data_IF_920272723506
#
_entry.id   IF_920272723506
#
_cell.length_a   1.000
_cell.length_b   1.000
_cell.length_c   1.000
_cell.angle_alpha   90.00
_cell.angle_beta   90.00
_cell.angle_gamma   90.00
#
_symmetry.space_group_name_H-M   'P 1'
#
loop_
_entity.id
_entity.type
_entity.pdbx_description
1 polymer ?
#
# COMPACT_ATOMS: atom_id res chain seq x y z
N UNK A 1 -1.64 -9.33 17.52
CA UNK A 1 -2.91 -9.00 16.91
C UNK A 1 -3.35 -10.70 16.19
N UNK A 2 -4.70 -10.89 16.85
CA UNK A 2 -4.89 -11.81 16.09
C UNK A 2 -5.45 -11.72 14.57
N UNK A 3 -4.98 -12.88 13.60
CA UNK A 3 -5.11 -12.71 12.48
C UNK A 3 -6.51 -12.38 11.63
N UNK A 4 -7.67 -12.33 12.09
CA UNK A 4 -9.05 -11.84 11.71
C UNK A 4 -8.64 -10.34 11.61
N UNK A 5 -8.11 -9.52 12.81
CA UNK A 5 -7.88 -8.23 12.85
C UNK A 5 -7.05 -7.77 12.22
N UNK A 6 -5.82 -8.62 11.97
CA UNK A 6 -4.77 -8.16 10.97
C UNK A 6 -4.98 -7.92 9.43
N UNK A 7 -6.23 -8.95 9.25
CA UNK A 7 -7.27 -8.63 7.95
C UNK A 7 -7.72 -7.83 7.53
N UNK A 8 -8.42 -7.48 8.75
CA UNK A 8 -9.48 -6.35 8.73
C UNK A 8 -8.30 -4.82 8.92
N UNK A 9 -7.28 -4.77 9.29
CA UNK A 9 -6.57 -3.68 9.56
C UNK A 9 -5.63 -3.55 8.18
N UNK A 10 -5.07 -4.39 7.38
CA UNK A 10 -5.00 -4.65 6.15
C UNK A 10 -5.53 -4.02 5.38
N UNK A 11 -7.36 -4.74 5.24
CA UNK A 11 -8.32 -4.31 4.11
C UNK A 11 -8.30 -2.40 4.41
N UNK A 12 -8.76 -2.07 5.84
CA UNK A 12 -8.48 -1.00 6.00
C UNK A 12 -7.95 0.11 5.70
N UNK A 13 -6.80 -0.11 5.95
CA UNK A 13 -5.56 0.54 5.68
C UNK A 13 -5.58 0.62 3.80
N UNK A 14 -5.61 -0.62 3.00
CA UNK A 14 -5.35 -0.48 1.82
C UNK A 14 -6.84 0.64 0.62
N UNK A 15 -7.83 0.31 1.77
CA UNK A 15 -9.34 1.40 1.27
C UNK A 15 -8.91 2.96 1.21
N UNK A 16 -8.00 3.25 2.95
CA UNK A 16 -7.67 4.79 3.46
C UNK A 16 -6.74 5.71 2.52
N UNK A 17 -5.31 4.45 2.05
CA UNK A 17 -4.25 4.76 1.03
C UNK A 17 -5.01 5.13 -0.02
N UNK A 18 -5.80 4.44 -0.66
CA UNK A 18 -6.78 4.75 -1.74
C UNK A 18 -7.44 5.98 -1.69
N UNK A 19 -7.99 5.90 -1.06
CA UNK A 19 -9.17 7.31 -0.71
C UNK A 19 -7.84 9.08 -1.10
N UNK A 20 -6.66 8.55 -0.15
CA UNK A 20 -6.07 9.27 0.18
C UNK A 20 -5.53 9.86 -1.50
N UNK A 21 -4.95 8.51 -2.02
CA UNK A 21 -5.01 9.06 -3.64
C UNK A 21 -5.39 9.50 -4.89
N UNK A 22 -6.74 8.80 -4.13
CA UNK A 22 -7.88 9.72 -4.99
C UNK A 22 -8.07 11.22 -4.95
N UNK A 23 -7.99 11.94 -3.65
CA UNK A 23 -7.97 13.45 -3.60
C UNK A 23 -6.94 13.89 -4.00
N UNK A 24 -5.55 13.41 -4.13
CA UNK A 24 -4.34 13.92 -4.89
C UNK A 24 -4.33 13.94 -6.63
N UNK A 25 -4.95 12.92 -6.79
CA UNK A 25 -5.16 13.00 -8.47
C UNK A 25 -6.55 13.45 -9.10
N UNK A 26 -7.26 14.56 -7.79
CA UNK A 26 -8.31 15.46 -8.21
C UNK A 26 -9.55 13.78 -8.76
N UNK A 27 -9.45 13.44 -8.23
CA UNK A 27 -11.07 11.99 -8.63
C UNK A 27 -11.78 11.92 -7.56
N UNK A 28 -11.07 12.95 -6.11
CA UNK A 28 -12.55 12.79 -5.15
C UNK A 28 -11.89 14.14 -4.43
N UNK A 29 -13.48 15.27 -4.53
CA UNK A 29 -13.37 16.08 -4.08
C UNK A 29 -13.30 16.35 -2.17
N UNK A 30 -12.47 15.67 -1.31
CA UNK A 30 -12.23 15.60 0.01
C UNK A 30 -11.99 17.19 0.60
N UNK A 31 -12.32 17.39 1.50
CA UNK A 31 -11.38 18.78 2.39
C UNK A 31 -10.03 17.88 2.64
N UNK A 32 -9.39 18.99 2.83
CA UNK A 32 -7.84 19.37 2.65
C UNK A 32 -7.86 18.49 4.31
N UNK A 33 -8.36 18.93 5.09
CA UNK A 33 -8.13 18.17 6.49
C UNK A 33 -8.50 16.90 6.56
N UNK A 34 -9.68 16.70 6.13
CA UNK A 34 -10.03 15.45 6.04
C UNK A 34 -9.13 14.04 5.42
N UNK A 35 -8.40 14.98 3.96
CA UNK A 35 -7.35 14.29 3.80
C UNK A 35 -5.87 13.65 4.49
N UNK A 36 -5.76 14.80 4.86
CA UNK A 36 -4.87 15.00 6.24
C UNK A 36 -5.13 13.60 7.38
N UNK A 37 -6.27 13.89 7.91
CA UNK A 37 -6.71 13.09 9.06
C UNK A 37 -6.56 11.69 8.50
N UNK A 38 -7.40 11.50 7.27
CA UNK A 38 -7.35 10.22 6.62
C UNK A 38 -5.71 9.25 6.65
N UNK A 39 -5.25 10.36 5.90
CA UNK A 39 -3.79 9.91 5.92
C UNK A 39 -3.00 9.55 7.25
N UNK A 40 -3.11 10.28 8.72
CA UNK A 40 -2.65 10.08 9.38
C UNK A 40 -3.16 8.61 9.89
N UNK A 41 -4.88 8.40 10.15
CA UNK A 41 -5.10 6.90 10.52
C UNK A 41 -4.55 5.91 9.59
N UNK A 42 -4.33 5.84 8.37
CA UNK A 42 -4.21 4.73 7.39
C UNK A 42 -2.48 4.20 7.75
N UNK A 43 -1.57 5.40 8.49
CA UNK A 43 -0.22 5.51 9.14
C UNK A 43 -0.03 5.15 10.20
N UNK A 44 -1.32 4.98 11.31
CA UNK A 44 -1.38 4.52 12.13
C UNK A 44 -1.60 3.35 12.40
N UNK A 45 -2.82 2.66 11.33
CA UNK A 45 -2.39 1.36 11.44
C UNK A 45 -1.68 0.53 10.69
N UNK A 46 -0.93 1.29 9.44
CA UNK A 46 0.15 0.18 9.24
C UNK A 46 1.40 0.23 10.49
N UNK A 47 1.40 1.39 11.24
CA UNK A 47 2.39 0.90 12.45
C UNK A 47 1.97 -0.12 13.41
N UNK A 48 0.33 -0.20 13.39
CA UNK A 48 -0.10 -1.52 14.52
C UNK A 48 -0.18 -2.42 13.70
N UNK A 49 0.07 -2.77 12.25
CA UNK A 49 0.60 -3.99 11.51
C UNK A 49 1.93 -4.75 11.88
N UNK A 50 3.06 -3.66 11.61
CA UNK A 50 4.29 -3.35 11.68
C UNK A 50 5.00 -3.63 13.56
N UNK A 51 4.20 -3.00 14.41
CA UNK A 51 4.41 -3.40 15.29
C UNK A 51 4.24 -4.56 16.38
N UNK A 52 2.56 -4.87 16.32
CA UNK A 52 2.03 -6.37 16.94
C UNK A 52 1.77 -7.55 15.83
N UNK A 53 2.56 -7.47 14.71
CA UNK A 53 2.59 -8.67 13.97
C UNK A 53 3.59 -9.15 12.96
N UNK A 54 4.67 -9.67 13.62
CA UNK A 54 6.02 -9.66 13.41
C UNK A 54 6.20 -10.51 11.68
N UNK A 55 5.37 -11.14 11.62
CA UNK A 55 5.22 -11.88 10.63
C UNK A 55 5.13 -10.81 9.19
N UNK A 56 4.23 -10.37 9.27
CA UNK A 56 3.96 -9.36 8.31
C UNK A 56 5.01 -8.08 8.19
N UNK A 57 5.19 -7.47 9.31
CA UNK A 57 6.11 -6.13 9.43
C UNK A 57 7.21 -6.05 8.44
N UNK A 58 7.49 -7.12 7.91
CA UNK A 58 9.14 -7.00 6.70
C UNK A 58 8.09 -6.17 5.49
N UNK A 59 6.70 -6.44 5.30
CA UNK A 59 6.38 -6.59 4.13
C UNK A 59 5.50 -5.12 4.35
N UNK A 60 5.28 -4.99 5.16
CA UNK A 60 4.77 -3.04 5.23
C UNK A 60 5.85 -2.27 5.42
N UNK A 61 7.44 -2.68 6.07
CA UNK A 61 8.69 -2.33 5.97
C UNK A 61 9.48 -1.77 4.81
N UNK A 62 9.78 -3.23 3.89
CA UNK A 62 9.51 -3.06 3.24
C UNK A 62 8.92 -2.32 1.71
N UNK A 63 7.81 -2.40 1.82
CA UNK A 63 7.02 -1.38 1.03
C UNK A 63 7.32 -0.14 1.20
N UNK A 64 7.27 0.86 2.33
CA UNK A 64 7.47 1.77 2.80
C UNK A 64 9.03 2.03 2.00
N UNK A 65 9.80 1.36 2.21
CA UNK A 65 11.31 1.71 2.27
C UNK A 65 11.43 1.71 0.59
N UNK A 66 10.75 0.74 -0.20
CA UNK A 66 10.61 0.73 -1.56
C UNK A 66 9.84 1.96 -2.38
N UNK A 67 8.61 2.72 -1.71
CA UNK A 67 8.12 3.79 -1.94
C UNK A 67 8.98 5.06 -1.93
N UNK A 68 9.70 5.05 -0.96
CA UNK A 68 10.43 6.59 -0.52
C UNK A 68 11.60 6.01 -1.43
N UNK A 69 12.51 5.02 -1.87
CA UNK A 69 13.34 4.69 -2.35
C UNK A 69 13.82 5.45 -4.02
N UNK A 70 12.21 5.58 -4.65
CA UNK A 70 11.43 5.85 -5.94
C UNK A 70 11.01 6.80 -5.83
N UNK A 71 11.09 7.83 -4.74
CA UNK A 71 10.24 8.69 -4.28
C UNK A 71 8.95 9.10 -4.94
N UNK A 72 8.30 7.97 -4.33
CA UNK A 72 6.62 7.88 -5.08
C UNK A 72 5.76 8.87 -3.74
N UNK A 73 6.42 9.35 -2.89
CA UNK A 73 5.25 9.85 -1.92
C UNK A 73 5.10 11.53 -2.76
N UNK A 74 3.70 11.44 -3.02
CA UNK A 74 3.79 12.45 -3.77
C UNK A 74 2.24 13.67 -3.18
N UNK A 75 1.86 12.71 -2.12
CA UNK A 75 0.75 13.47 -1.73
C UNK A 75 0.76 14.27 -0.41
N UNK A 76 0.61 15.43 0.01
CA UNK A 76 0.24 15.68 1.65
C UNK A 76 0.12 14.81 2.28
N UNK A 77 -1.08 13.89 2.12
CA UNK A 77 -1.57 13.52 2.97
C UNK A 77 -0.81 12.35 2.80
N UNK A 78 0.07 11.80 2.11
CA UNK A 78 0.96 10.22 2.32
C UNK A 78 2.11 11.08 3.35
N UNK A 79 2.64 12.05 3.25
CA UNK A 79 3.73 12.48 4.24
C UNK A 79 2.98 12.36 5.32
N UNK A 80 1.67 12.65 5.69
CA UNK A 80 1.61 12.59 6.98
C UNK A 80 0.98 11.53 7.35
N UNK A 81 0.68 10.37 6.60
CA UNK A 81 0.37 8.68 6.88
C UNK A 81 1.94 8.30 6.91
N UNK A 82 3.11 8.91 6.42
CA UNK A 82 4.37 8.24 6.78
C UNK A 82 4.99 8.60 8.19
N UNK A 83 4.81 10.15 8.60
CA UNK A 83 4.90 10.86 9.90
C UNK A 83 4.73 10.31 10.64
N UNK A 84 3.09 10.13 10.58
CA UNK A 84 2.17 8.93 12.03
C UNK A 84 2.43 7.43 11.86
N UNK A 85 2.67 7.25 11.32
CA UNK A 85 3.84 5.72 10.68
C UNK A 85 4.73 5.50 11.67
N UNK A 86 5.72 6.31 11.43
CA UNK A 86 7.22 6.71 11.87
C UNK A 86 6.78 7.28 13.21
N UNK A 87 5.86 7.77 14.13
CA UNK A 87 5.18 8.42 15.11
C UNK A 87 5.40 7.22 16.24
N UNK A 88 4.58 6.43 15.71
CA UNK A 88 3.65 5.38 16.35
C UNK A 88 4.62 4.21 16.47
N UNK A 89 5.38 3.49 15.67
CA UNK A 89 6.25 2.77 15.35
C UNK A 89 7.46 3.29 16.79
N UNK A 90 7.53 4.46 16.81
CA UNK A 90 8.85 4.94 17.66
C UNK A 90 8.16 4.63 19.21
N UNK A 91 6.84 4.32 19.46
CA UNK A 91 6.26 4.33 20.69
C UNK A 91 5.69 2.98 21.08
N UNK A 92 5.48 2.01 19.89
CA UNK A 92 5.20 0.79 20.21
C UNK A 92 6.55 -0.08 19.69
N UNK A 93 7.18 -0.06 19.55
CA UNK A 93 8.64 -0.37 18.94
C UNK A 93 8.44 -1.50 17.65
N UNK A 94 9.76 -1.89 17.13
CA UNK A 94 9.56 -2.53 16.05
C UNK A 94 10.19 -4.04 16.58
N UNK A 95 9.20 -5.75 15.99
CA UNK A 95 9.39 -6.79 16.37
C UNK A 95 10.63 -6.94 15.43
N UNK A 96 11.35 -8.42 16.34
CA UNK A 96 12.60 -9.08 15.39
C UNK A 96 12.28 -9.49 13.64
N UNK A 97 13.04 -8.72 13.24
CA UNK A 97 12.81 -8.73 11.50
C UNK A 97 13.30 -9.19 11.00
N UNK A 98 12.78 -10.47 10.24
CA UNK A 98 13.59 -11.12 9.04
C UNK A 98 14.20 -10.65 8.18
N UNK A 99 15.22 -10.39 8.21
CA UNK A 99 16.26 -9.28 7.31
C UNK A 99 15.95 -9.81 5.99
N UNK A 100 15.97 -11.21 5.59
CA UNK A 100 15.69 -11.52 4.39
C UNK A 100 14.21 -11.28 3.62
N UNK A 101 13.10 -11.72 4.39
CA UNK A 101 11.69 -10.99 4.16
C UNK A 101 11.94 -9.69 3.72
N UNK A 102 12.47 -9.14 4.83
CA UNK A 102 12.81 -7.27 4.60
C UNK A 102 13.03 -6.91 3.21
N UNK A 103 14.67 -7.55 3.07
CA UNK A 103 15.41 -7.54 1.39
C UNK A 103 14.67 -7.98 0.19
N UNK A 104 13.63 -8.93 0.45
CA UNK A 104 12.84 -9.31 -0.99
C UNK A 104 12.16 -8.53 -0.92
N UNK A 105 11.13 -8.35 -0.05
CA UNK A 105 10.01 -7.52 0.14
C UNK A 105 10.25 -5.86 -0.65
N UNK A 106 11.51 -5.67 -0.11
CA UNK A 106 12.22 -3.96 -0.50
C UNK A 106 12.11 -4.16 -2.05
N UNK A 107 13.10 -4.98 -1.99
CA UNK A 107 13.34 -5.74 -3.62
C UNK A 107 11.95 -5.29 -4.60
N UNK A 108 10.98 -6.04 -4.30
CA UNK A 108 10.22 -6.65 -4.86
C UNK A 108 9.30 -5.19 -5.34
N UNK A 109 9.26 -4.48 -3.75
CA UNK A 109 8.32 -3.36 -3.81
C UNK A 109 9.12 -2.23 -5.13
N UNK A 110 10.36 -2.21 -4.84
CA UNK A 110 11.04 -1.20 -5.71
C UNK A 110 10.79 -1.96 -7.29
N UNK A 111 10.70 -3.35 -7.43
CA UNK A 111 10.13 -3.56 -8.87
C UNK A 111 9.06 -3.09 -9.34
N UNK A 112 7.71 -3.31 -8.01
CA UNK A 112 6.60 -2.58 -8.93
C UNK A 112 6.63 -0.80 -8.81
N UNK A 113 6.56 -0.37 -8.26
CA UNK A 113 7.29 1.12 -8.34
C UNK A 113 8.11 1.31 -9.40
N UNK A 114 8.84 0.77 -9.95
CA UNK A 114 9.61 1.01 -11.13
C UNK A 114 9.10 0.88 -12.56
N UNK A 115 8.43 -0.68 -12.50
CA UNK A 115 7.32 -0.55 -13.91
C UNK A 115 6.47 0.17 -13.73
N UNK A 116 5.27 0.42 -12.61
CA UNK A 116 4.18 1.08 -12.74
C UNK A 116 5.22 2.78 -13.04
N UNK A 117 6.28 3.51 -12.73
CA UNK A 117 6.33 4.29 -13.71
C UNK A 117 6.12 4.45 -15.01
N UNK A 118 6.64 5.95 -15.64
CA UNK A 118 6.50 6.34 -16.48
C UNK A 118 7.49 5.38 -17.42
N UNK A 119 9.18 6.11 -16.68
CA UNK A 119 10.13 4.96 -17.03
C UNK A 119 10.10 3.93 -17.17
N UNK A 120 9.66 3.04 -16.15
CA UNK A 120 9.16 1.22 -16.48
C UNK A 120 8.80 0.63 -17.50
N UNK A 121 7.53 1.79 -17.38
CA UNK A 121 6.25 1.55 -18.70
C UNK A 121 6.94 1.97 -20.00
N UNK A 122 7.83 2.98 -20.11
CA UNK A 122 8.64 3.05 -21.33
C UNK A 122 9.09 1.52 -22.50
N UNK A 123 10.16 1.14 -21.12
CA UNK A 123 10.76 -0.42 -21.37
C UNK A 123 9.70 -1.41 -22.08
N UNK A 124 8.33 -1.45 -21.65
CA UNK A 124 7.65 -2.48 -21.94
C UNK A 124 6.31 -2.45 -22.80
N UNK A 125 6.97 -2.89 -24.50
CA UNK A 125 6.32 -2.53 -26.02
C UNK A 125 5.20 -3.48 -25.84
N UNK A 126 4.42 -4.87 -24.70
CA UNK A 126 3.21 -5.22 -24.84
C UNK A 126 2.59 -4.71 -23.81
N UNK A 127 1.32 -4.26 -24.38
CA UNK A 127 0.37 -3.78 -23.76
C UNK A 127 -0.65 -4.49 -22.87
N UNK A 128 -0.40 -5.51 -22.77
CA UNK A 128 -1.01 -6.65 -21.82
C UNK A 128 -0.44 -6.88 -20.03
N UNK A 129 0.97 -6.73 -21.33
CA UNK A 129 2.08 -6.87 -20.12
C UNK A 129 2.29 -5.43 -19.39
N UNK A 130 2.31 -4.42 -19.93
CA UNK A 130 1.76 -3.24 -18.70
C UNK A 130 0.91 -2.89 -17.64
N UNK A 131 -0.29 -3.54 -18.48
CA UNK A 131 -1.83 -3.86 -17.79
C UNK A 131 -1.33 -4.61 -16.65
N UNK A 132 -0.88 -5.51 -16.78
CA UNK A 132 -0.49 -6.25 -14.95
C UNK A 132 0.96 -5.59 -14.59
N UNK A 133 1.60 -4.96 -15.33
CA UNK A 133 2.79 -4.72 -14.37
C UNK A 133 2.37 -3.31 -14.01
N UNK A 134 1.39 -2.57 -14.19
CA UNK A 134 1.03 -1.44 -13.68
C UNK A 134 -0.40 -1.47 -12.31
N UNK A 135 -0.21 -2.98 -12.07
CA UNK A 135 -1.02 -3.41 -11.21
C UNK A 135 -0.30 -3.96 -9.61
N UNK A 136 1.11 -3.84 -10.40
CA UNK A 136 2.16 -3.96 -9.00
C UNK A 136 2.27 -5.45 -8.40
N UNK A 137 2.30 -6.16 -9.47
CA UNK A 137 2.05 -8.21 -8.89
C UNK A 137 3.29 -8.21 -8.28
N UNK A 138 4.93 -7.80 -8.42
CA UNK A 138 5.97 -8.59 -7.69
C UNK A 138 5.80 -8.64 -6.59
N UNK A 139 5.03 -7.49 -5.40
CA UNK A 139 5.14 -7.57 -4.07
C UNK A 139 4.67 -8.87 -3.40
N UNK A 140 3.21 -8.94 -3.90
CA UNK A 140 1.71 -9.96 -3.93
C UNK A 140 2.53 -11.24 -4.56
N UNK A 141 3.17 -11.63 -5.68
CA UNK A 141 3.59 -12.75 -5.65
C UNK A 141 5.03 -13.05 -4.95
N UNK A 142 6.01 -12.39 -4.16
CA UNK A 142 6.88 -12.79 -3.45
C UNK A 142 6.08 -12.81 -2.00
N UNK A 143 5.04 -12.15 -1.70
CA UNK A 143 4.47 -12.60 -0.66
C UNK A 143 3.98 -14.07 -0.61
N UNK A 144 3.18 -13.75 -1.81
CA UNK A 144 2.89 -15.72 -1.84
C UNK A 144 3.73 -16.57 -1.96
N UNK A 145 4.90 -16.71 -2.44
CA UNK A 145 5.89 -17.46 -2.69
C UNK A 145 6.28 -17.76 -1.29
N UNK A 146 6.97 -16.57 -0.32
CA UNK A 146 7.25 -16.78 0.79
C UNK A 146 5.93 -17.68 1.43
N UNK A 147 4.48 -17.53 1.74
CA UNK A 147 3.95 -17.93 2.54
C UNK A 147 3.35 -19.10 2.27
N UNK A 148 3.98 -19.45 0.82
CA UNK A 148 3.62 -21.33 0.59
C UNK A 148 4.79 -22.05 0.95
N UNK A 149 6.05 -21.35 1.27
CA UNK A 149 7.38 -22.39 1.73
C UNK A 149 7.13 -22.14 3.27
N UNK A 150 6.48 -21.13 4.04
CA UNK A 150 6.85 -21.10 5.40
C UNK A 150 5.68 -21.57 5.98
N UNK A 151 4.38 -21.19 5.11
CA UNK A 151 2.78 -21.67 5.50
C UNK A 151 2.58 -20.75 6.38
N UNK A 152 3.26 -19.40 6.37
CA UNK A 152 2.48 -18.18 7.05
C UNK A 152 1.89 -17.70 6.03
N UNK A 153 0.40 -18.06 5.95
CA UNK A 153 -0.37 -17.37 4.82
C UNK A 153 -0.80 -15.91 5.44
N UNK A 154 -0.66 -15.48 6.56
CA UNK A 154 -0.98 -14.25 7.15
C UNK A 154 -0.53 -13.20 5.83
N UNK A 155 0.68 -14.01 5.65
CA UNK A 155 1.84 -12.58 5.13
C UNK A 155 0.96 -12.01 3.59
N UNK A 156 0.62 -13.11 2.95
CA UNK A 156 0.15 -13.10 1.17
C UNK A 156 -1.65 -12.65 1.24
N UNK A 157 -2.40 -12.86 2.35
CA UNK A 157 -3.78 -12.75 2.44
C UNK A 157 -3.58 -11.13 3.01
N UNK A 158 -3.02 -10.68 3.79
CA UNK A 158 -2.61 -9.25 4.26
C UNK A 158 -2.50 -8.37 3.09
N UNK A 159 -1.44 -8.75 2.20
CA UNK A 159 -1.46 -7.65 1.03
C UNK A 159 -2.26 -7.76 0.05
N UNK A 160 -3.01 -9.50 -0.40
CA UNK A 160 -3.83 -9.58 -1.27
C UNK A 160 -5.35 -8.53 -0.37
N UNK A 161 -5.26 -8.34 0.94
CA UNK A 161 -7.05 -7.66 1.39
C UNK A 161 -6.23 -6.13 0.99
N UNK A 162 -5.05 -5.59 1.21
CA UNK A 162 -4.94 -4.54 1.00
C UNK A 162 -5.07 -3.95 -0.38
N UNK A 163 -4.78 -5.00 -1.67
CA UNK A 163 -4.94 -4.44 -2.56
C UNK A 163 -6.15 -4.78 -3.24
N UNK A 164 -6.90 -5.76 -3.05
CA UNK A 164 -8.29 -5.71 -3.21
C UNK A 164 -9.17 -4.51 -2.54
N UNK A 165 -9.13 -4.10 -1.42
CA UNK A 165 -9.39 -2.86 -0.81
C UNK A 165 -9.22 -1.61 -1.53
N UNK A 166 -7.70 -1.71 -2.09
CA UNK A 166 -7.57 -0.49 -2.84
C UNK A 166 -7.92 -0.26 -4.30
N UNK A 167 -7.82 -0.92 -4.90
CA UNK A 167 -8.71 -1.55 -6.54
C UNK A 167 -10.31 -1.26 -6.22
N UNK A 168 -11.20 -1.88 -5.09
CA UNK A 168 -12.62 -1.37 -5.09
C UNK A 168 -12.60 -0.17 -4.45
N UNK A 169 -11.78 0.87 -3.77
CA UNK A 169 -11.75 2.46 -3.25
C UNK A 169 -11.25 3.01 -4.81
N UNK A 170 -10.51 2.68 -5.16
CA UNK A 170 -10.33 3.08 -6.63
C UNK A 170 -11.61 3.37 -7.62
N UNK A 171 -12.45 1.89 -8.07
CA UNK A 171 -13.55 1.92 -8.18
C UNK A 171 -14.72 3.05 -8.00
N UNK A 172 -14.71 2.62 -6.59
CA UNK A 172 -16.17 3.87 -6.05
C UNK A 172 -15.47 4.92 -6.37
N UNK A 173 -14.28 5.71 -6.25
CA UNK A 173 -13.94 7.07 -6.51
C UNK A 173 -14.60 7.44 -7.69
N UNK A 174 -14.00 6.76 -8.78
CA UNK A 174 -14.19 6.90 -10.12
C UNK A 174 -15.71 6.76 -10.78
N UNK A 175 -16.20 5.65 -10.00
CA UNK A 175 -17.60 5.96 -10.38
C UNK A 175 -18.76 8.13 -10.20
N UNK A 176 -18.03 7.94 -8.57
CA UNK A 176 -18.56 9.08 -8.30
C UNK A 176 -18.16 10.11 -8.52
N UNK A 177 -16.71 10.44 -9.71
CA UNK A 177 -16.70 11.63 -10.16
C UNK A 177 -17.34 11.70 -11.56
N UNK A 178 -17.47 10.06 -12.12
CA UNK A 178 -18.44 10.60 -13.44
C UNK A 178 -19.48 10.70 -13.34
N UNK A 179 -20.36 11.29 -12.01
CA UNK A 179 -21.50 11.34 -12.11
C UNK A 179 -21.97 12.77 -11.92
N UNK A 180 -20.59 13.84 -11.87
CA UNK A 180 -20.71 15.19 -11.88
C UNK A 180 -20.10 15.90 -13.31
N UNK A 181 -19.57 15.37 -14.00
CA UNK A 181 -19.16 15.23 -15.29
C UNK A 181 -20.76 14.92 -16.43
N UNK A 182 -21.84 14.41 -15.87
CA UNK A 182 -22.68 14.59 -16.95
C UNK A 182 -23.33 15.60 -16.64
N UNK A 183 -23.73 16.59 -15.81
CA UNK A 183 -24.37 17.76 -15.83
C UNK A 183 -23.62 18.86 -16.49
N UNK A 184 -23.39 19.61 -17.65
CA UNK A 184 -23.34 20.24 -18.67
C UNK A 184 -23.38 20.37 -20.02
#
# INVERSE_FOLDING_TARGET
MNIALTLITAFVTGALTKIVDLHHDNNLKLPYNLNMILGGFYGFLIALLISFVPEVAPLWIGGIIGVVALRKIDAEGHYVGLASTLFFVSLFGIPELNTFFLAAFTIFSCFDEFFASKQGESLVKNKHLKKILSLRPFLEVSALIISVFTGVWVIWLSILLFDIAYILADRFGQKHVKIEWVEI
#
